data_IF_282038208752
#
_entry.id   IF_282038208752
#
_cell.length_a   1.000
_cell.length_b   1.000
_cell.length_c   1.000
_cell.angle_alpha   90.00
_cell.angle_beta   90.00
_cell.angle_gamma   90.00
#
_symmetry.space_group_name_H-M   'P 1'
#
loop_
_entity.id
_entity.type
_entity.pdbx_description
1 polymer ?
#
# COMPACT_ATOMS: atom_id res chain seq x y z
N UNK A 1 1.84 16.26 0.86
CA UNK A 1 1.22 15.95 2.12
C UNK A 1 2.25 14.57 2.54
N UNK A 2 2.88 14.59 3.67
CA UNK A 2 3.52 13.21 3.59
C UNK A 2 2.27 11.89 4.60
N UNK A 3 1.64 11.28 3.47
CA UNK A 3 0.74 10.18 4.28
C UNK A 3 0.87 9.82 5.77
N UNK A 4 0.06 9.68 6.87
CA UNK A 4 0.70 9.47 7.87
C UNK A 4 0.63 8.01 7.95
N UNK A 5 1.95 7.10 7.33
CA UNK A 5 2.87 6.07 6.88
C UNK A 5 3.80 5.28 7.42
N UNK A 6 3.53 4.13 8.08
CA UNK A 6 4.42 4.03 8.50
C UNK A 6 5.96 3.62 7.66
N UNK A 7 5.42 4.27 6.14
CA UNK A 7 6.63 4.21 5.06
C UNK A 7 7.75 4.75 5.41
N UNK A 8 9.22 4.62 4.77
CA UNK A 8 10.52 5.09 5.43
C UNK A 8 10.50 6.23 4.47
N UNK A 9 11.53 7.05 4.71
CA UNK A 9 11.78 8.51 3.92
C UNK A 9 12.38 8.16 2.55
N UNK A 10 11.68 9.03 1.55
CA UNK A 10 11.85 8.99 0.17
C UNK A 10 10.90 7.69 -0.53
N UNK A 11 10.29 7.40 0.08
CA UNK A 11 8.91 6.35 -0.61
C UNK A 11 8.19 7.48 -1.77
N UNK A 12 8.02 6.10 -2.55
CA UNK A 12 7.16 6.67 -3.89
C UNK A 12 6.36 5.78 -3.82
N UNK A 13 5.18 6.39 -4.17
CA UNK A 13 3.41 5.50 -4.02
C UNK A 13 2.82 5.96 -5.07
N UNK A 14 1.95 4.87 -5.46
CA UNK A 14 0.87 4.82 -6.92
C UNK A 14 -0.48 4.21 -6.32
N UNK A 15 -1.02 4.80 -6.91
CA UNK A 15 -2.82 3.78 -6.27
C UNK A 15 -2.94 3.97 -8.44
N UNK A 16 -3.34 3.03 -8.70
CA UNK A 16 -3.67 2.35 -10.17
C UNK A 16 -5.94 2.57 -10.28
N UNK A 17 -5.91 1.78 -11.12
CA UNK A 17 -7.60 1.78 -11.26
C UNK A 17 -7.37 0.23 -10.90
N UNK A 18 -8.44 0.06 -11.39
CA UNK A 18 -9.01 -1.40 -10.89
C UNK A 18 -8.60 -2.23 -9.95
N UNK A 19 -7.99 -1.42 -8.21
CA UNK A 19 -7.70 -2.22 -7.51
C UNK A 19 -5.44 -2.75 -8.00
N UNK A 20 -5.57 -1.77 -8.53
CA UNK A 20 -3.91 -1.90 -8.63
C UNK A 20 -2.83 -0.83 -7.64
N UNK A 21 -1.87 -1.28 -7.04
CA UNK A 21 -1.51 -0.03 -6.15
C UNK A 21 0.00 -0.31 -6.02
N UNK A 22 1.11 0.57 -5.94
CA UNK A 22 2.50 0.09 -5.83
C UNK A 22 3.36 0.85 -5.01
N UNK A 23 4.26 0.76 -3.85
CA UNK A 23 5.19 1.54 -3.34
C UNK A 23 6.80 0.83 -3.59
N UNK A 24 7.74 1.74 -3.67
CA UNK A 24 9.35 2.27 -3.24
C UNK A 24 9.70 2.59 -2.49
N UNK A 25 10.16 1.73 -1.29
CA UNK A 25 11.03 2.21 -0.07
C UNK A 25 12.13 2.45 0.33
N UNK A 26 12.98 2.77 -0.35
CA UNK A 26 14.53 3.10 -0.38
C UNK A 26 14.98 2.59 0.90
N UNK A 27 14.52 3.27 2.13
CA UNK A 27 15.05 3.19 3.55
C UNK A 27 15.37 1.92 4.31
N UNK A 28 13.79 1.27 3.52
CA UNK A 28 14.07 -0.33 3.86
C UNK A 28 13.92 -1.31 2.86
N UNK A 29 15.01 -1.02 1.71
CA UNK A 29 15.38 -1.95 0.69
C UNK A 29 14.06 -2.33 -0.07
N UNK A 30 12.87 -1.95 0.05
CA UNK A 30 11.58 -2.47 -0.09
C UNK A 30 10.74 -1.94 -1.39
N UNK A 31 10.31 -2.69 -2.32
CA UNK A 31 9.30 -2.58 -3.28
C UNK A 31 8.06 -3.57 -2.92
N UNK A 32 6.80 -2.86 -3.23
CA UNK A 32 5.40 -4.03 -3.17
C UNK A 32 4.42 -3.64 -4.29
N UNK A 33 4.04 -4.55 -4.93
CA UNK A 33 3.30 -4.57 -6.26
C UNK A 33 2.09 -4.96 -5.58
N UNK A 34 0.58 -4.43 -5.35
CA UNK A 34 -0.72 -4.87 -5.05
C UNK A 34 -1.33 -5.01 -6.51
N UNK A 35 -1.64 -5.86 -6.89
CA UNK A 35 -2.75 -6.56 -8.40
C UNK A 35 -4.13 -7.00 -7.68
N UNK A 36 -5.27 -6.65 -7.58
CA UNK A 36 -6.88 -7.13 -7.50
C UNK A 36 -7.31 -6.67 -8.59
N UNK A 37 -8.42 -7.60 -9.12
CA UNK A 37 -9.37 -7.25 -10.66
C UNK A 37 -10.73 -6.51 -9.40
N UNK A 38 -10.35 -5.52 -8.84
CA UNK A 38 -11.44 -5.25 -8.12
C UNK A 38 -11.91 -3.65 -8.33
N UNK A 39 -12.64 -3.24 -9.13
CA UNK A 39 -13.03 -2.12 -9.36
C UNK A 39 -13.96 -1.46 -8.32
N UNK A 40 -13.44 -0.43 -6.89
CA UNK A 40 -14.03 0.55 -6.25
C UNK A 40 -14.19 -0.59 -5.27
N UNK A 41 -15.10 0.05 -4.43
CA UNK A 41 -16.11 -0.84 -3.03
C UNK A 41 -17.34 -1.48 -3.60
N UNK A 42 -17.20 -2.75 -2.89
CA UNK A 42 -18.52 -3.15 -3.07
C UNK A 42 -19.04 -3.07 -1.81
N UNK A 43 -21.21 -2.82 -1.86
CA UNK A 43 -21.52 -2.90 -0.81
C UNK A 43 -21.44 -3.59 0.71
N UNK A 44 -20.99 -2.87 1.51
CA UNK A 44 -20.92 -3.51 2.95
C UNK A 44 -19.26 -3.83 2.85
N UNK A 45 -18.25 -4.00 1.46
CA UNK A 45 -16.97 -3.86 1.79
C UNK A 45 -15.97 -2.85 1.64
N UNK A 46 -15.60 -1.83 2.69
CA UNK A 46 -14.59 -1.08 2.29
C UNK A 46 -13.28 -1.38 1.35
N UNK A 47 -12.86 -1.07 0.66
CA UNK A 47 -11.51 -1.14 -0.50
C UNK A 47 -10.42 -0.51 0.06
N UNK A 48 -10.00 -0.81 1.59
CA UNK A 48 -9.11 -0.50 2.31
C UNK A 48 -7.79 -1.22 1.97
N UNK A 49 -7.60 -1.87 0.91
CA UNK A 49 -6.24 -2.76 0.77
C UNK A 49 -5.69 -2.54 0.97
N UNK A 50 -5.24 -0.99 0.36
CA UNK A 50 -4.30 -0.64 0.23
C UNK A 50 -3.51 0.19 1.70
N UNK A 51 -4.20 1.17 2.95
CA UNK A 51 -3.76 0.84 3.96
C UNK A 51 -3.08 -0.34 4.50
N UNK A 52 -3.87 -1.70 4.44
CA UNK A 52 -4.09 -2.69 5.20
C UNK A 52 -2.75 -3.48 4.50
N UNK A 53 -2.63 -3.26 3.03
CA UNK A 53 -1.05 -3.78 2.95
C UNK A 53 -0.22 -2.86 3.45
N UNK A 54 -0.02 -1.86 3.45
CA UNK A 54 1.28 -1.35 4.23
C UNK A 54 1.28 -1.48 5.18
N UNK A 55 0.16 -1.57 6.24
CA UNK A 55 0.35 -1.82 7.68
C UNK A 55 0.76 -3.29 7.75
N UNK A 56 0.21 -3.96 7.41
CA UNK A 56 0.87 -5.72 7.52
C UNK A 56 2.52 -5.55 6.68
N UNK A 57 2.57 -5.50 5.87
CA UNK A 57 3.96 -5.46 5.21
C UNK A 57 4.89 -4.66 6.39
N UNK A 58 4.90 -3.28 6.67
CA UNK A 58 5.51 -2.71 7.51
C UNK A 58 5.52 -3.29 9.80
N UNK A 59 4.58 -4.18 9.88
CA UNK A 59 4.46 -5.00 10.91
C UNK A 59 5.50 -6.18 10.34
N UNK A 60 4.99 -6.66 9.64
CA UNK A 60 6.24 -8.01 9.15
C UNK A 60 7.59 -7.63 9.22
N UNK A 61 8.13 -6.14 8.69
CA UNK A 61 9.42 -5.80 9.00
C UNK A 61 10.53 -5.89 10.13
N UNK A 62 9.29 -5.41 11.06
CA UNK A 62 9.58 -4.82 12.59
C UNK A 62 9.90 -6.70 13.43
N UNK A 63 9.66 -7.33 12.93
CA UNK A 63 9.28 -9.19 13.68
C UNK A 63 10.46 -9.65 13.13
#
# INVERSE_FOLDING_TARGET
>A
VAMDSPAGTGTYYWGGAAGTWFWIDPENDLFFIGMIQRFGARPGEPAGFREESMRLVYEALEE
#
